data_IF_055298002119
#
_entry.id   IF_055298002119
#
_cell.length_a   1.000
_cell.length_b   1.000
_cell.length_c   1.000
_cell.angle_alpha   90.00
_cell.angle_beta   90.00
_cell.angle_gamma   90.00
#
_symmetry.space_group_name_H-M   'P 1'
#
loop_
_entity.id
_entity.type
_entity.pdbx_description
1 polymer ?
#
# COMPACT_ATOMS: atom_id res chain seq x y z
N UNK A 1 -3.28 8.34 6.19
CA UNK A 1 -4.73 7.75 7.54
C UNK A 1 -5.39 8.86 8.07
N UNK A 2 -6.20 9.17 8.41
CA UNK A 2 -7.64 10.11 9.23
C UNK A 2 -6.97 10.28 10.45
N UNK A 3 -6.38 9.01 11.70
CA UNK A 3 -5.54 9.02 12.39
C UNK A 3 -4.18 9.58 12.66
N UNK A 4 -4.20 9.72 11.56
CA UNK A 4 -2.37 10.60 11.56
C UNK A 4 -2.39 11.58 11.89
N UNK A 5 -1.47 12.02 12.60
CA UNK A 5 -1.19 13.76 13.48
C UNK A 5 0.54 14.02 13.08
N UNK A 6 0.61 15.72 13.45
CA UNK A 6 1.98 16.18 13.04
C UNK A 6 3.37 15.17 13.04
N UNK A 7 3.47 14.64 13.92
CA UNK A 7 4.40 13.73 14.50
C UNK A 7 4.42 12.74 13.46
N UNK A 8 3.59 11.75 13.73
CA UNK A 8 3.50 10.49 12.39
C UNK A 8 3.53 10.65 10.76
N UNK A 9 2.72 12.19 10.63
CA UNK A 9 2.62 12.88 9.28
C UNK A 9 4.73 12.82 8.72
N UNK A 10 5.08 13.50 9.99
CA UNK A 10 6.48 13.72 9.75
C UNK A 10 7.51 12.54 9.32
N UNK A 11 7.04 11.59 10.27
CA UNK A 11 7.72 10.40 10.45
C UNK A 11 7.71 9.34 9.06
N UNK A 12 6.07 9.64 8.37
CA UNK A 12 5.91 8.43 7.52
C UNK A 12 6.47 9.48 6.14
N UNK A 13 6.69 10.69 5.94
CA UNK A 13 7.32 11.33 5.00
C UNK A 13 8.58 11.22 4.86
N UNK A 14 9.70 11.69 6.09
CA UNK A 14 10.65 11.27 5.81
C UNK A 14 10.88 10.16 5.12
N UNK A 15 10.45 8.62 6.37
CA UNK A 15 10.50 7.34 5.88
C UNK A 15 10.33 7.55 4.04
N UNK A 16 9.34 7.66 3.60
CA UNK A 16 9.39 8.14 1.93
C UNK A 16 10.30 8.19 1.41
N UNK A 17 10.79 9.24 1.97
CA UNK A 17 12.42 10.30 1.23
C UNK A 17 13.40 9.84 1.25
N UNK A 18 13.38 8.74 2.20
CA UNK A 18 14.81 8.00 2.77
C UNK A 18 14.80 6.85 1.87
N UNK A 19 13.48 5.86 2.27
CA UNK A 19 13.28 4.42 0.83
C UNK A 19 13.07 4.74 -0.51
N UNK A 20 12.26 5.90 -0.55
CA UNK A 20 13.20 6.59 -2.36
C UNK A 20 13.96 6.31 -2.88
N UNK A 21 15.10 7.53 -2.05
CA UNK A 21 16.15 7.59 -2.49
C UNK A 21 17.04 6.49 -2.25
N UNK A 22 16.65 5.81 -1.65
CA UNK A 22 17.86 4.79 -1.35
C UNK A 22 17.34 3.42 -2.41
N UNK A 23 16.27 3.34 -3.18
CA UNK A 23 15.59 2.51 -4.06
C UNK A 23 16.07 3.13 -5.34
N UNK A 24 16.20 4.16 -5.41
CA UNK A 24 16.40 5.16 -6.66
C UNK A 24 17.93 5.50 -6.90
N UNK A 25 18.73 5.52 -6.15
CA UNK A 25 20.58 5.62 -5.88
C UNK A 25 21.01 4.24 -4.98
N UNK A 26 20.15 3.45 -5.47
CA UNK A 26 21.16 2.18 -4.74
C UNK A 26 21.68 2.04 -3.37
N UNK A 27 21.23 2.38 -2.48
CA UNK A 27 21.61 2.75 -1.26
C UNK A 27 21.17 1.87 -0.48
N UNK A 28 21.41 0.49 -0.31
CA UNK A 28 20.47 -0.40 0.59
C UNK A 28 20.61 0.01 2.12
N UNK A 29 21.89 0.23 2.62
CA UNK A 29 22.52 0.82 4.15
C UNK A 29 20.99 1.66 4.56
N UNK A 30 20.55 2.53 3.78
CA UNK A 30 19.47 3.25 4.46
C UNK A 30 18.02 2.61 4.38
N UNK A 31 17.95 1.48 3.82
CA UNK A 31 16.55 0.84 4.18
C UNK A 31 16.00 0.23 5.62
N UNK A 32 17.49 -0.19 6.44
CA UNK A 32 17.18 -0.12 7.89
C UNK A 32 16.72 0.89 8.73
N UNK A 33 16.94 2.14 8.52
CA UNK A 33 16.62 3.48 9.15
C UNK A 33 15.08 4.07 8.36
N UNK A 34 14.92 4.02 7.07
CA UNK A 34 13.75 4.33 6.18
C UNK A 34 12.48 3.30 6.58
N UNK A 35 12.94 1.98 6.79
CA UNK A 35 11.85 0.46 7.49
C UNK A 35 11.13 1.32 8.92
N UNK A 36 12.24 1.82 9.70
CA UNK A 36 12.35 1.96 10.87
C UNK A 36 10.96 3.12 10.93
N UNK A 37 11.41 4.21 10.48
CA UNK A 37 11.02 5.68 10.68
C UNK A 37 9.27 5.21 10.56
N UNK A 38 8.90 4.84 9.25
CA UNK A 38 7.52 4.04 8.91
C UNK A 38 6.71 3.20 9.35
N UNK A 39 7.91 2.14 9.81
CA UNK A 39 7.05 1.50 11.45
C UNK A 39 6.64 2.55 12.55
N UNK A 40 7.26 3.21 12.89
CA UNK A 40 7.09 4.36 13.65
C UNK A 40 5.84 5.47 13.84
N UNK A 41 5.67 5.71 12.14
CA UNK A 41 4.77 6.38 11.67
C UNK A 41 3.08 6.15 11.95
N UNK A 42 3.71 4.31 10.93
CA UNK A 42 2.43 3.87 10.65
C UNK A 42 1.86 3.16 12.10
N UNK A 43 2.77 2.36 12.69
CA UNK A 43 2.26 2.33 14.22
C UNK A 43 1.46 2.40 14.43
N UNK A 44 1.79 4.08 14.93
CA UNK A 44 0.41 5.09 15.95
C UNK A 44 -0.64 5.70 14.73
N UNK A 45 -0.79 5.38 13.23
CA UNK A 45 -1.72 5.75 12.96
C UNK A 45 -2.29 5.04 11.82
N UNK A 46 -1.95 3.64 11.88
CA UNK A 46 -2.64 2.66 11.01
C UNK A 46 -2.55 2.55 9.60
N UNK A 47 -1.92 1.79 8.37
CA UNK A 47 -1.45 1.70 7.14
C UNK A 47 -2.15 1.94 5.92
N UNK A 48 -4.17 1.85 6.73
CA UNK A 48 -5.22 1.56 5.66
C UNK A 48 -5.16 0.80 4.18
N UNK A 49 -5.88 1.66 3.44
CA UNK A 49 -6.32 0.48 2.11
C UNK A 49 -5.36 -0.31 1.60
N UNK A 50 -4.27 -0.36 0.99
CA UNK A 50 -3.24 -0.28 0.24
C UNK A 50 -3.38 -2.17 1.50
N UNK A 51 -2.99 -2.59 2.84
CA UNK A 51 -2.74 -3.52 3.77
C UNK A 51 -4.20 -4.25 3.35
N UNK A 52 -5.00 -3.79 3.73
CA UNK A 52 -6.20 -3.82 3.73
C UNK A 52 -6.65 -4.98 2.10
N UNK A 53 -6.40 -4.05 1.25
CA UNK A 53 -6.30 -5.19 -0.30
C UNK A 53 -5.05 -6.48 -0.30
N UNK A 54 -4.22 -6.03 0.69
CA UNK A 54 -3.11 -7.19 0.26
C UNK A 54 -3.14 -8.35 1.07
N UNK A 55 -4.62 -8.51 1.78
CA UNK A 55 -4.84 -10.16 2.91
C UNK A 55 -5.20 -10.70 1.39
N UNK A 56 -6.02 -10.85 0.43
CA UNK A 56 -6.77 -11.47 0.11
C UNK A 56 -5.77 -12.08 -0.98
N UNK A 57 -4.37 -11.86 -1.21
CA UNK A 57 -3.28 -12.15 -2.40
C UNK A 57 -2.39 -12.76 -1.01
N UNK A 58 -2.28 -12.51 0.55
CA UNK A 58 -1.35 -13.01 0.95
C UNK A 58 -2.06 -14.68 1.71
N UNK A 59 -3.21 -14.16 1.79
CA UNK A 59 -3.87 -15.73 2.22
C UNK A 59 -4.15 -16.69 1.09
N UNK A 60 -3.74 -16.27 -0.13
CA UNK A 60 -3.51 -17.40 -1.55
C UNK A 60 -1.76 -17.56 -1.45
N UNK A 61 -1.01 -16.98 -0.36
CA UNK A 61 0.68 -17.69 -0.19
C UNK A 61 1.41 -16.50 -0.69
N UNK A 62 0.69 -15.31 -1.28
CA UNK A 62 1.79 -14.35 -2.22
C UNK A 62 2.93 -13.84 -0.92
N UNK A 63 3.81 -13.76 -0.67
CA UNK A 63 4.56 -12.58 0.08
C UNK A 63 4.32 -11.36 0.41
N UNK A 64 3.75 -10.90 1.46
CA UNK A 64 3.05 -9.92 2.11
C UNK A 64 3.86 -8.32 1.53
N UNK A 65 5.12 -8.56 1.00
CA UNK A 65 5.61 -7.42 1.47
C UNK A 65 5.98 -7.09 -0.76
N UNK A 66 5.81 -8.73 -1.24
CA UNK A 66 5.73 -8.40 -2.66
C UNK A 66 4.00 -7.74 -2.81
N UNK A 67 2.63 -8.52 -2.54
CA UNK A 67 1.32 -7.99 -2.57
C UNK A 67 1.26 -7.02 -2.20
N UNK A 68 1.98 -5.95 -1.32
CA UNK A 68 1.79 -4.64 -0.64
C UNK A 68 2.11 -3.79 -2.10
N UNK A 69 3.56 -4.43 -3.06
CA UNK A 69 3.88 -3.48 -3.95
C UNK A 69 2.91 -2.85 -4.62
N UNK A 70 1.86 -3.93 -5.61
CA UNK A 70 0.19 -2.74 -6.49
C UNK A 70 -0.40 -2.80 -5.65
N UNK A 71 -0.76 -3.71 -4.36
CA UNK A 71 -1.90 -3.03 -3.46
C UNK A 71 -1.47 -1.80 -2.57
N UNK A 72 -0.59 -0.77 -2.69
CA UNK A 72 0.14 -0.11 -2.09
C UNK A 72 -0.32 1.01 -2.98
N UNK A 73 0.17 0.88 -3.96
CA UNK A 73 0.06 1.74 -5.98
C UNK A 73 -0.93 2.06 -6.11
N UNK A 74 -2.23 1.21 -5.99
CA UNK A 74 -3.47 1.16 -6.36
C UNK A 74 -4.07 2.09 -5.06
N UNK A 75 -3.86 1.76 -3.98
CA UNK A 75 -4.45 2.91 -2.43
C UNK A 75 -4.06 4.50 -3.10
N UNK A 76 -2.63 4.35 -3.25
CA UNK A 76 -2.14 5.55 -3.45
C UNK A 76 -3.22 6.39 -4.26
N UNK A 77 -3.17 5.61 -6.00
CA UNK A 77 -4.28 6.46 -7.13
C UNK A 77 -5.50 6.23 -6.59
N UNK A 78 -6.26 5.96 -5.82
CA UNK A 78 -7.28 5.63 -5.65
C UNK A 78 -7.82 7.13 -4.66
N UNK A 79 -6.66 7.32 -3.46
CA UNK A 79 -6.65 8.44 -2.73
C UNK A 79 -6.14 9.19 -2.91
N UNK A 80 -6.27 9.72 -4.24
CA UNK A 80 -5.55 10.78 -5.39
C UNK A 80 -4.20 11.60 -4.44
N UNK A 81 -3.15 10.50 -3.83
CA UNK A 81 -1.88 10.86 -2.98
C UNK A 81 -0.97 11.77 -3.87
N UNK A 82 -0.73 12.68 -3.13
CA UNK A 82 0.54 13.22 -3.74
C UNK A 82 1.98 12.07 -3.87
N UNK A 83 1.90 11.15 -3.28
CA UNK A 83 2.98 10.07 -3.48
C UNK A 83 2.78 9.36 -4.32
N UNK A 84 1.92 9.21 -4.82
CA UNK A 84 1.81 8.04 -6.20
C UNK A 84 2.23 8.23 -7.55
N UNK A 85 2.86 8.92 -7.73
CA UNK A 85 3.74 9.04 -9.42
C UNK A 85 5.38 8.60 -8.77
N UNK A 86 6.14 8.91 -7.30
CA UNK A 86 6.78 8.62 -6.79
C UNK A 86 7.23 6.80 -6.26
N UNK A 87 5.95 6.51 -5.75
CA UNK A 87 6.06 5.44 -5.32
C UNK A 87 5.87 4.31 -6.33
N UNK A 88 4.77 4.89 -7.31
CA UNK A 88 5.06 3.78 -8.82
C UNK A 88 6.46 3.92 -9.45
N UNK A 89 6.93 5.10 -9.99
CA UNK A 89 8.17 4.89 -10.69
C UNK A 89 8.91 4.09 -9.39
N UNK A 90 9.13 3.78 -7.99
CA UNK A 90 9.93 3.12 -7.23
C UNK A 90 9.57 1.56 -7.52
N UNK A 91 8.42 1.53 -7.66
CA UNK A 91 8.04 0.19 -7.87
C UNK A 91 7.95 -0.57 -9.45
N UNK A 92 8.50 0.08 -9.96
CA UNK A 92 8.85 0.43 -11.49
C UNK A 92 10.20 0.03 -11.91
N UNK A 93 11.01 0.63 -11.21
CA UNK A 93 12.85 0.82 -10.71
C UNK A 93 12.75 -0.73 -9.89
N UNK A 94 12.21 -1.11 -9.35
CA UNK A 94 12.37 -2.83 -8.61
C UNK A 94 11.68 -4.06 -9.36
N UNK A 95 11.25 -3.79 -10.43
CA UNK A 95 10.61 -4.62 -11.41
C UNK A 95 9.83 -5.87 -10.75
N UNK A 96 8.91 -5.71 -10.20
CA UNK A 96 8.26 -6.27 -9.91
C UNK A 96 6.95 -6.80 -10.15
N UNK A 97 6.66 -8.17 -11.08
CA UNK A 97 5.86 -8.96 -11.81
C UNK A 97 4.42 -8.53 -11.30
N UNK A 98 3.61 -8.73 -12.13
CA UNK A 98 2.20 -8.59 -11.91
C UNK A 98 1.43 -10.01 -10.81
N UNK A 99 0.60 -9.14 -9.87
CA UNK A 99 -0.16 -10.03 -8.77
C UNK A 99 -1.22 -10.51 -9.58
N UNK A 100 -1.36 -12.37 -9.19
CA UNK A 100 -2.33 -12.95 -9.26
C UNK A 100 -3.43 -13.03 -8.76
N UNK A 101 -4.81 -12.66 -8.77
CA UNK A 101 -5.80 -13.10 -8.16
C UNK A 101 -6.30 -14.76 -8.33
N UNK A 102 -6.42 -15.68 -7.63
CA UNK A 102 -7.29 -16.87 -7.76
C UNK A 102 -8.55 -17.00 -7.56
N UNK A 103 -9.13 -16.32 -6.39
CA UNK A 103 -10.23 -15.75 -6.25
C UNK A 103 -10.89 -15.24 -6.64
N UNK A 104 -12.41 -14.89 -6.82
CA UNK A 104 -13.12 -14.24 -7.76
C UNK A 104 -13.08 -12.92 -6.68
N UNK A 105 -13.27 -12.10 -7.66
CA UNK A 105 -13.32 -10.56 -7.26
C UNK A 105 -14.11 -10.28 -6.14
N UNK A 106 -15.18 -10.50 -5.99
CA UNK A 106 -16.24 -10.03 -5.29
C UNK A 106 -16.46 -10.92 -4.04
N UNK A 107 -15.96 -11.76 -3.64
CA UNK A 107 -15.71 -12.41 -3.13
C UNK A 107 -14.19 -12.32 -2.11
N UNK A 108 -13.26 -11.97 -2.77
CA UNK A 108 -12.03 -11.27 -3.07
C UNK A 108 -12.38 -10.31 -1.49
N UNK A 109 -13.11 -8.86 -2.74
CA UNK A 109 -13.87 -7.10 -1.86
C UNK A 109 -14.67 -8.21 -0.63
N UNK A 110 -15.50 -8.98 -0.57
CA UNK A 110 -15.86 -9.43 0.62
C UNK A 110 -15.06 -9.60 1.71
N UNK A 111 -14.18 -10.56 1.53
CA UNK A 111 -13.11 -10.85 2.34
C UNK A 111 -12.22 -9.35 3.43
N UNK A 112 -11.89 -8.47 2.24
CA UNK A 112 -11.35 -7.12 2.60
C UNK A 112 -12.01 -6.52 3.35
N UNK A 113 -13.61 -6.44 2.80
CA UNK A 113 -14.41 -5.40 3.76
C UNK A 113 -14.77 -5.69 4.93
N UNK A 114 -14.23 -6.43 5.23
CA UNK A 114 -13.92 -7.02 6.77
C UNK A 114 -12.84 -6.76 7.74
N UNK A 115 -11.90 -5.87 7.15
CA UNK A 115 -11.11 -5.36 7.73
C UNK A 115 -10.94 -3.72 8.21
N UNK A 116 -12.10 -3.48 8.98
CA UNK A 116 -12.27 -2.01 9.57
C UNK A 116 -11.49 -1.51 9.78
N UNK A 117 -10.22 -2.21 10.55
CA UNK A 117 -8.92 -1.69 11.28
C UNK A 117 -8.19 -1.07 10.49
N UNK A 118 -8.20 -1.09 8.79
CA UNK A 118 -7.59 -0.55 7.78
C UNK A 118 -8.65 0.42 7.13
N UNK A 119 -9.64 -0.04 7.13
CA UNK A 119 -11.03 0.92 5.86
C UNK A 119 -11.35 2.07 6.77
N UNK A 120 -11.84 2.26 7.80
CA UNK A 120 -12.29 2.96 9.07
C UNK A 120 -11.15 4.06 8.81
N UNK A 121 -9.95 4.02 9.18
CA UNK A 121 -8.90 4.76 8.83
C UNK A 121 -8.72 5.32 7.71
N UNK A 122 -9.25 5.12 6.97
CA UNK A 122 -8.82 5.73 5.20
C UNK A 122 -9.18 7.17 4.54
N UNK A 123 -8.25 8.07 4.10
CA UNK A 123 -8.61 9.23 3.94
C UNK A 123 -9.95 9.10 3.61
N UNK A 124 -10.35 8.94 2.55
CA UNK A 124 -11.37 8.31 1.34
C UNK A 124 -12.18 7.37 2.43
N UNK A 125 -13.74 7.74 2.20
CA UNK A 125 -14.39 6.43 3.02
C UNK A 125 -14.43 5.32 1.84
N UNK A 126 -14.43 3.94 2.18
CA UNK A 126 -14.39 2.91 1.13
C UNK A 126 -15.18 1.61 1.40
N UNK A 127 -16.24 2.21 -0.24
CA UNK A 127 -17.11 0.79 -0.27
C UNK A 127 -16.09 -0.28 -1.08
N UNK A 128 -17.43 -1.19 -1.07
CA UNK A 128 -17.25 -2.36 -1.69
C UNK A 128 -16.66 -2.37 -3.38
N UNK A 129 -17.41 -1.65 -4.09
CA UNK A 129 -17.18 -1.41 -5.27
C UNK A 129 -15.73 -0.32 -5.67
N UNK A 130 -15.24 0.19 -4.45
CA UNK A 130 -14.01 0.61 -4.93
C UNK A 130 -13.02 -0.46 -4.73
N UNK A 131 -13.32 -1.41 -3.76
CA UNK A 131 -12.44 -2.04 -3.73
C UNK A 131 -12.47 -3.14 -4.73
N UNK A 132 -13.34 -3.86 -5.52
CA UNK A 132 -13.74 -4.34 -6.36
C UNK A 132 -12.80 -3.78 -7.62
N UNK A 133 -13.31 -2.62 -7.79
CA UNK A 133 -12.29 -1.31 -9.02
C UNK A 133 -11.09 -1.70 -8.42
N UNK A 134 -10.08 -1.41 -7.24
CA UNK A 134 -9.51 -1.73 -6.87
C UNK A 134 -8.66 -3.28 -6.72
N UNK A 135 -9.38 -4.18 -7.18
CA UNK A 135 -8.57 -5.59 -7.35
C UNK A 135 -8.36 -5.44 -8.62
N UNK A 136 -9.61 -5.26 -9.39
CA UNK A 136 -9.68 -5.77 -10.83
C UNK A 136 -8.19 -4.44 -11.36
N UNK A 137 -8.02 -3.24 -10.90
CA UNK A 137 -7.06 -2.98 -11.45
C UNK A 137 -5.29 -3.04 -11.42
N UNK A 138 -5.45 -3.69 -9.95
CA UNK A 138 -4.38 -4.80 -9.56
C UNK A 138 -3.97 -5.95 -10.76
N UNK A 139 -5.27 -6.36 -10.82
CA UNK A 139 -5.63 -7.56 -11.39
C UNK A 139 -5.17 -7.36 -13.40
N UNK A 140 -5.29 -5.88 -13.62
CA UNK A 140 -5.05 -6.05 -15.02
C UNK A 140 -3.70 -5.54 -14.81
N UNK A 141 -2.83 -4.92 -13.57
CA UNK A 141 -1.44 -4.24 -14.06
C UNK A 141 -2.15 -2.62 -14.05
N UNK A 142 -3.07 -1.94 -13.64
CA UNK A 142 -3.24 -0.41 -14.14
C UNK A 142 -3.05 -0.01 -12.87
N UNK A 143 -1.45 -0.38 -12.59
CA UNK A 143 -1.31 0.73 -11.43
C UNK A 143 -1.12 2.52 -11.05
#
# INVERSE_FOLDING_TARGET
>A
SKLGNDLTRTLCKQAFEILYDAIMNDKPENYPYGSMLSGMGFGNCSTTLGHALSYVFSNEGVPHGYSLSSCTTVAHKHNKSIFYDRFKEAMDKLGFDKLELKADVSEAADVVMTDKGHLDPNPIPISKDDVVKCLEDIKAGNL
#
